data_IF_945479049495
#
_entry.id   IF_945479049495
#
_cell.length_a   1.000
_cell.length_b   1.000
_cell.length_c   1.000
_cell.angle_alpha   90.00
_cell.angle_beta   90.00
_cell.angle_gamma   90.00
#
_symmetry.space_group_name_H-M   'P 1'
#
loop_
_entity.id
_entity.type
_entity.pdbx_description
1 polymer ?
#
# COMPACT_ATOMS: atom_id res chain seq x y z
N UNK A 1 57.21 -4.61 -37.95
CA UNK A 1 58.41 -5.26 -37.95
C UNK A 1 58.33 -6.03 -36.41
N UNK A 2 57.41 -6.92 -35.77
CA UNK A 2 57.27 -7.80 -34.83
C UNK A 2 58.46 -7.51 -33.16
N UNK A 3 57.35 -7.87 -32.52
CA UNK A 3 57.79 -8.44 -31.28
C UNK A 3 58.68 -8.95 -30.47
N UNK A 4 58.81 -9.45 -28.99
CA UNK A 4 58.94 -8.94 -27.63
C UNK A 4 59.62 -9.17 -26.72
N UNK A 5 59.53 -8.47 -25.80
CA UNK A 5 59.75 -9.71 -24.32
C UNK A 5 59.65 -8.95 -23.22
N UNK A 6 58.38 -9.48 -22.53
CA UNK A 6 58.29 -10.24 -21.28
C UNK A 6 58.63 -9.48 -20.23
N UNK A 7 58.20 -9.11 -19.33
CA UNK A 7 58.14 -8.38 -17.91
C UNK A 7 56.83 -9.17 -16.66
N UNK A 8 57.38 -10.24 -16.34
CA UNK A 8 56.22 -10.37 -15.29
C UNK A 8 56.26 -9.90 -13.84
N UNK A 9 55.72 -9.45 -13.02
CA UNK A 9 55.36 -8.89 -12.25
C UNK A 9 53.81 -9.29 -11.09
N UNK A 10 54.30 -10.13 -10.34
CA UNK A 10 53.04 -10.88 -9.58
C UNK A 10 52.74 -10.03 -8.54
N UNK A 11 51.72 -9.83 -8.00
CA UNK A 11 51.53 -8.76 -6.74
C UNK A 11 50.32 -8.12 -6.70
N UNK A 12 49.20 -9.29 -6.25
CA UNK A 12 48.74 -8.51 -4.68
C UNK A 12 47.44 -8.65 -5.17
N UNK A 13 46.62 -9.29 -4.48
CA UNK A 13 45.15 -9.90 -4.56
C UNK A 13 44.62 -9.14 -3.23
N UNK A 14 44.46 -8.28 -2.79
CA UNK A 14 43.63 -7.93 -1.72
C UNK A 14 42.04 -7.24 -1.97
N UNK A 15 40.99 -7.53 -1.34
CA UNK A 15 39.79 -8.24 -2.25
C UNK A 15 39.13 -7.58 -0.85
N UNK A 16 38.21 -6.39 -0.77
CA UNK A 16 37.42 -6.32 0.31
C UNK A 16 37.85 -4.76 0.64
N UNK A 17 36.81 -3.86 0.93
CA UNK A 17 35.59 -3.78 1.50
C UNK A 17 35.15 -2.36 0.85
N UNK A 18 34.26 -2.86 -0.09
CA UNK A 18 33.25 -1.19 -0.04
C UNK A 18 32.41 -0.97 1.43
N UNK A 19 32.96 0.09 2.09
CA UNK A 19 32.61 0.97 2.75
C UNK A 19 30.81 1.74 1.90
N UNK A 20 30.10 0.57 1.27
CA UNK A 20 28.74 0.89 0.74
C UNK A 20 28.22 0.84 2.10
N UNK A 21 27.99 1.60 2.98
CA UNK A 21 26.99 2.13 3.99
C UNK A 21 25.56 1.33 3.52
N UNK A 22 25.21 -0.38 3.39
CA UNK A 22 24.12 -0.78 3.35
C UNK A 22 23.16 0.01 3.96
N UNK A 23 22.55 0.48 3.54
CA UNK A 23 21.09 1.26 3.71
C UNK A 23 20.54 -0.05 3.92
N UNK A 24 20.44 -0.95 4.95
CA UNK A 24 19.78 -2.05 5.53
C UNK A 24 18.56 -1.08 5.12
N UNK A 25 18.23 -2.37 4.52
CA UNK A 25 17.13 -2.76 3.15
C UNK A 25 15.65 -2.10 3.78
N UNK A 26 15.14 -1.02 4.26
CA UNK A 26 13.31 -0.33 4.27
C UNK A 26 13.00 -1.63 3.68
N UNK A 27 12.15 -2.54 4.27
CA UNK A 27 11.60 -4.27 4.20
C UNK A 27 10.68 -3.17 3.01
N UNK A 28 10.61 -3.45 2.31
CA UNK A 28 9.72 -3.71 0.63
C UNK A 28 8.15 -3.52 1.25
N UNK A 29 7.31 -2.32 1.62
CA UNK A 29 6.19 -2.72 1.84
C UNK A 29 5.50 -3.00 0.73
N UNK A 30 4.42 -3.98 0.96
CA UNK A 30 3.53 -4.12 -0.81
C UNK A 30 2.40 -2.91 -0.74
N UNK A 31 2.31 -2.28 -1.87
CA UNK A 31 1.69 -1.73 -2.46
C UNK A 31 0.20 -1.98 -1.91
N UNK A 32 -0.84 -0.98 -1.90
CA UNK A 32 -2.58 -1.33 -1.18
C UNK A 32 -2.75 -1.91 -2.62
N UNK A 33 -3.58 -3.20 -2.52
CA UNK A 33 -4.04 -3.43 -3.36
C UNK A 33 -5.80 -3.53 -3.19
N UNK A 34 -6.58 -3.11 -4.57
CA UNK A 34 -8.00 -3.07 -4.54
C UNK A 34 -8.45 -4.82 -4.74
N UNK A 35 -9.73 -4.39 -3.98
CA UNK A 35 -10.84 -6.13 -3.75
C UNK A 35 -11.78 -5.63 -4.08
N UNK A 36 -12.78 -6.89 -4.05
CA UNK A 36 -14.33 -6.60 -3.85
C UNK A 36 -15.18 -7.68 -3.19
N UNK A 37 -15.78 -6.97 -2.23
CA UNK A 37 -16.41 -8.06 -1.29
C UNK A 37 -17.86 -8.01 -1.66
N UNK A 38 -18.33 -9.06 -1.29
CA UNK A 38 -19.92 -9.20 -1.16
C UNK A 38 -20.62 -8.28 -1.38
N UNK A 39 -21.48 -8.23 -2.69
CA UNK A 39 -22.29 -7.25 -2.94
C UNK A 39 -21.74 -5.79 -3.41
N UNK A 40 -20.59 -6.16 -4.45
CA UNK A 40 -19.54 -5.46 -5.21
C UNK A 40 -19.24 -4.13 -4.27
N UNK A 41 -19.38 -4.12 -3.44
CA UNK A 41 -18.55 -3.12 -2.44
C UNK A 41 -16.97 -2.86 -2.54
N UNK A 42 -16.16 -2.09 -3.44
CA UNK A 42 -14.94 -1.66 -3.22
C UNK A 42 -14.12 -1.24 -2.20
N UNK A 43 -12.89 -2.44 -2.02
CA UNK A 43 -12.32 -2.89 -0.83
C UNK A 43 -10.88 -1.98 -1.65
N UNK A 44 -10.34 -1.50 -0.52
CA UNK A 44 -8.60 -0.76 -0.79
C UNK A 44 -8.02 -1.81 0.33
N UNK A 45 -7.35 -2.67 0.41
CA UNK A 45 -6.45 -3.50 1.08
C UNK A 45 -4.94 -2.92 1.34
N UNK A 46 -5.06 -2.63 2.75
CA UNK A 46 -3.57 -2.15 2.70
C UNK A 46 -2.47 -2.51 3.58
N UNK A 47 -1.93 -2.93 3.27
CA UNK A 47 -0.87 -3.88 4.66
C UNK A 47 -0.28 -2.47 5.56
N UNK A 48 0.59 -2.98 6.83
CA UNK A 48 0.73 -2.42 8.10
C UNK A 48 1.94 -1.23 7.53
N UNK A 49 1.54 -0.50 7.69
CA UNK A 49 2.51 0.90 7.72
C UNK A 49 2.75 1.86 8.49
N UNK A 50 4.07 2.21 9.45
CA UNK A 50 3.52 3.25 10.59
C UNK A 50 3.17 4.31 10.16
N UNK A 51 3.36 4.82 8.83
CA UNK A 51 2.49 5.73 8.03
C UNK A 51 1.10 6.25 7.82
N UNK A 52 0.14 4.99 8.30
CA UNK A 52 -0.29 4.68 7.94
C UNK A 52 -1.63 4.15 9.37
N UNK A 53 -1.93 4.75 10.69
CA UNK A 53 -2.13 3.60 11.38
C UNK A 53 -3.44 3.86 11.19
N UNK A 54 -4.40 2.47 11.81
CA UNK A 54 -5.58 2.93 12.01
C UNK A 54 -6.63 3.27 13.15
N UNK A 55 -6.36 4.36 13.60
CA UNK A 55 -6.49 5.00 14.93
C UNK A 55 -8.46 4.74 15.10
N UNK A 56 -8.69 4.19 16.00
CA UNK A 56 -10.10 3.96 16.58
C UNK A 56 -10.57 5.47 17.05
N UNK A 57 -9.72 6.64 17.64
CA UNK A 57 -10.48 7.96 17.79
C UNK A 57 -10.92 8.45 16.44
N UNK A 58 -10.27 8.32 14.73
CA UNK A 58 -10.33 8.35 13.80
C UNK A 58 -11.47 7.76 12.91
N UNK A 59 -12.09 6.75 13.94
CA UNK A 59 -13.62 6.14 13.47
C UNK A 59 -13.34 4.40 12.75
N UNK A 60 -11.84 3.64 12.77
CA UNK A 60 -11.60 2.74 12.29
C UNK A 60 -11.83 1.79 13.60
N UNK A 61 -12.94 0.68 12.84
CA UNK A 61 -13.49 -0.55 13.80
C UNK A 61 -12.61 -2.08 13.12
N UNK A 62 -12.91 -2.42 14.24
CA UNK A 62 -12.59 -4.01 14.30
C UNK A 62 -13.44 -4.97 13.24
N UNK A 63 -13.09 -6.50 13.16
CA UNK A 63 -14.26 -6.95 11.74
C UNK A 63 -15.16 -7.41 12.72
N UNK A 64 -16.14 -7.20 11.84
CA UNK A 64 -17.78 -7.89 12.33
C UNK A 64 -18.40 -6.89 12.41
N UNK A 65 -17.63 -5.33 12.88
CA UNK A 65 -18.45 -4.11 13.05
C UNK A 65 -18.67 -3.59 11.89
N UNK A 66 -20.63 -3.14 11.89
CA UNK A 66 -20.88 -2.45 10.61
C UNK A 66 -20.37 -0.77 10.94
N UNK A 67 -19.26 -0.90 10.08
CA UNK A 67 -18.46 0.46 9.73
C UNK A 67 -19.81 1.82 8.84
N UNK A 68 -20.44 2.88 10.03
CA UNK A 68 -20.77 3.89 9.10
C UNK A 68 -19.42 4.76 7.98
N UNK A 69 -20.03 5.23 7.24
CA UNK A 69 -19.46 5.80 6.75
C UNK A 69 -19.00 7.52 7.00
N UNK A 70 -17.76 7.28 7.33
CA UNK A 70 -17.24 8.45 7.70
C UNK A 70 -16.82 9.88 6.82
N UNK A 71 -17.97 10.66 7.02
CA UNK A 71 -17.78 11.69 6.15
C UNK A 71 -16.63 12.90 6.16
N UNK A 72 -16.03 12.65 7.16
CA UNK A 72 -15.09 13.35 7.83
C UNK A 72 -13.29 13.22 7.15
N UNK A 73 -13.87 12.14 6.24
CA UNK A 73 -12.71 11.24 5.63
C UNK A 73 -13.34 11.64 3.90
N UNK A 74 -12.19 11.96 3.15
CA UNK A 74 -12.57 11.55 1.16
C UNK A 74 -11.48 10.55 0.73
N UNK A 75 -12.02 9.67 -0.35
CA UNK A 75 -11.58 9.38 -1.48
C UNK A 75 -11.69 9.89 -2.87
N UNK A 76 -10.64 10.19 -3.58
CA UNK A 76 -10.21 10.37 -4.85
C UNK A 76 -9.48 9.92 -5.59
N UNK A 77 -10.17 8.96 -6.72
CA UNK A 77 -9.57 8.31 -7.91
C UNK A 77 -10.13 8.65 -9.03
N UNK A 78 -8.98 8.87 -9.62
CA UNK A 78 -8.56 9.13 -11.09
C UNK A 78 -8.22 8.21 -12.33
N UNK A 79 -8.35 6.96 -11.74
CA UNK A 79 -8.40 6.27 -12.81
C UNK A 79 -6.93 5.17 -12.82
N UNK A 80 -5.96 5.84 -12.27
CA UNK A 80 -4.37 5.29 -11.94
C UNK A 80 -4.34 5.31 -10.39
N UNK A 81 -4.38 6.72 -10.21
CA UNK A 81 -3.83 7.55 -8.34
C UNK A 81 -5.29 7.32 -7.41
N UNK A 82 -5.13 7.15 -6.25
CA UNK A 82 -5.97 7.11 -5.03
C UNK A 82 -5.02 7.91 -4.09
N UNK A 83 -6.15 8.51 -3.60
CA UNK A 83 -5.86 10.21 -2.87
C UNK A 83 -6.88 9.76 -1.50
N UNK A 84 -6.50 9.13 -0.16
CA UNK A 84 -7.42 9.50 0.94
C UNK A 84 -7.02 9.92 1.66
N UNK A 85 -8.07 10.55 2.50
CA UNK A 85 -7.44 12.12 2.97
C UNK A 85 -8.32 11.95 4.51
N UNK A 86 -7.21 12.29 5.32
CA UNK A 86 -8.00 12.22 6.69
C UNK A 86 -8.50 13.24 7.39
N UNK A 87 -9.55 13.56 8.94
CA UNK A 87 -10.02 14.61 9.07
C UNK A 87 -9.52 15.76 8.84
N UNK A 88 -7.94 15.69 9.49
CA UNK A 88 -7.22 16.78 8.93
C UNK A 88 -6.48 17.36 8.33
N UNK A 89 -7.04 16.66 7.32
CA UNK A 89 -6.78 17.52 5.74
C UNK A 89 -5.86 16.67 5.42
N UNK A 90 -4.64 15.58 6.25
CA UNK A 90 -3.41 15.13 5.68
C UNK A 90 -3.42 13.85 4.75
N UNK A 91 -2.81 13.25 3.90
CA UNK A 91 -3.31 12.16 3.03
C UNK A 91 -2.74 10.79 4.16
N UNK A 92 -3.89 9.82 4.22
CA UNK A 92 -3.77 8.20 4.53
C UNK A 92 -2.55 7.72 4.05
N UNK A 93 -3.61 8.00 2.50
CA UNK A 93 -2.94 6.99 1.28
C UNK A 93 -2.96 8.22 0.09
N UNK A 94 -1.64 7.85 -0.62
CA UNK A 94 -1.52 8.53 -2.09
C UNK A 94 -0.36 7.81 -3.07
N UNK A 95 -1.23 7.57 -3.50
CA UNK A 95 -0.42 6.02 -4.61
C UNK A 95 -0.96 5.60 -5.32
N UNK A 96 -0.46 4.94 -6.65
CA UNK A 96 -1.18 4.23 -7.97
C UNK A 96 -1.97 2.99 -6.99
N UNK A 97 -2.97 2.77 -7.64
CA UNK A 97 -3.32 1.80 -7.57
C UNK A 97 -4.10 0.95 -9.03
N UNK A 98 -3.63 -0.69 -8.68
CA UNK A 98 -3.85 -1.17 -9.94
C UNK A 98 -4.97 -1.63 -9.92
N UNK A 99 -6.58 -1.29 -10.08
CA UNK A 99 -7.52 -1.06 -10.06
C UNK A 99 -7.85 -1.76 -11.81
N UNK A 100 -8.72 -2.79 -11.09
CA UNK A 100 -9.67 -2.97 -12.34
C UNK A 100 -10.95 -2.42 -12.58
N UNK A 101 -11.88 -2.99 -13.83
CA UNK A 101 -12.20 -2.21 -14.24
C UNK A 101 -13.37 -2.31 -13.75
N UNK A 102 -14.04 -3.59 -13.30
CA UNK A 102 -15.11 -3.69 -12.18
C UNK A 102 -14.29 -3.08 -10.81
N UNK A 103 -13.69 -2.57 -10.23
CA UNK A 103 -13.40 -1.95 -9.25
C UNK A 103 -13.61 -0.46 -9.38
N UNK A 104 -13.30 -0.41 -10.36
CA UNK A 104 -13.84 0.99 -11.22
C UNK A 104 -15.41 1.76 -10.89
N UNK A 105 -15.82 0.63 -11.51
CA UNK A 105 -17.26 0.52 -12.05
C UNK A 105 -18.02 0.19 -10.26
N UNK A 106 -17.49 -0.24 -9.46
CA UNK A 106 -18.27 -0.22 -7.95
C UNK A 106 -18.01 0.38 -7.12
N UNK A 107 -16.65 1.48 -7.66
CA UNK A 107 -16.27 3.11 -7.04
C UNK A 107 -17.17 4.09 -7.22
N UNK A 108 -17.63 4.32 -8.68
CA UNK A 108 -18.32 4.72 -8.75
C UNK A 108 -19.96 4.46 -8.98
N UNK A 109 -20.66 3.52 -8.46
CA UNK A 109 -21.62 2.84 -8.30
C UNK A 109 -22.01 3.19 -6.72
N UNK A 110 -20.64 2.73 -5.94
CA UNK A 110 -21.09 2.71 -4.58
C UNK A 110 -21.00 4.34 -3.96
N UNK A 111 -20.09 5.11 -4.53
CA UNK A 111 -19.59 6.14 -3.82
C UNK A 111 -19.18 6.57 -2.75
N UNK A 112 -18.29 5.07 -2.19
CA UNK A 112 -17.70 4.64 -1.04
C UNK A 112 -16.71 3.89 -0.85
N UNK A 113 -15.92 4.02 -0.51
CA UNK A 113 -14.36 2.79 -0.32
C UNK A 113 -14.30 2.51 1.00
N UNK A 114 -14.08 1.43 1.31
CA UNK A 114 -14.35 0.65 2.78
C UNK A 114 -12.18 0.30 2.57
N UNK A 115 -11.85 1.01 3.38
CA UNK A 115 -10.48 0.53 3.73
C UNK A 115 -9.92 -0.22 4.83
N UNK A 116 -9.25 -1.69 4.59
CA UNK A 116 -9.19 -2.72 5.29
C UNK A 116 -7.40 -2.77 5.63
N UNK A 117 -7.02 -2.69 6.80
CA UNK A 117 -5.63 -2.86 7.18
C UNK A 117 -5.89 -3.85 8.36
N UNK A 118 -4.36 -3.78 9.07
CA UNK A 118 -4.92 -4.56 9.97
C UNK A 118 -2.75 -5.30 10.39
N UNK A 119 -2.57 -5.93 11.56
CA UNK A 119 -1.24 -6.69 11.52
C UNK A 119 -0.87 -7.48 10.20
N UNK A 120 -0.71 -7.37 9.46
CA UNK A 120 -0.32 -7.75 8.12
C UNK A 120 0.62 -7.00 7.29
N UNK A 121 1.89 -7.73 6.39
CA UNK A 121 2.75 -7.16 5.76
C UNK A 121 2.54 -7.83 4.18
N UNK A 122 1.64 -8.67 3.53
CA UNK A 122 1.71 -9.21 2.16
C UNK A 122 0.11 -9.47 2.27
N UNK A 123 0.19 -10.15 0.84
CA UNK A 123 -1.18 -10.40 0.67
C UNK A 123 -1.45 -11.94 1.05
N UNK A 124 -0.29 -12.64 1.40
CA UNK A 124 -0.42 -14.14 1.85
C UNK A 124 -0.27 -14.09 2.97
N UNK A 125 -0.42 -13.34 4.12
CA UNK A 125 -0.27 -13.08 5.62
C UNK A 125 -2.10 -12.56 6.25
N UNK A 126 -2.57 -11.97 5.08
CA UNK A 126 -3.32 -11.52 5.00
C UNK A 126 -5.13 -12.38 5.75
N UNK A 127 -4.73 -13.80 4.86
CA UNK A 127 -5.94 -14.59 5.32
C UNK A 127 -5.91 -14.99 6.85
N UNK A 128 -4.80 -14.73 7.81
CA UNK A 128 -4.47 -15.20 8.81
C UNK A 128 -4.57 -14.30 9.63
N UNK A 129 -4.46 -13.09 9.36
CA UNK A 129 -4.84 -11.74 10.05
C UNK A 129 -6.32 -11.37 10.21
N UNK A 130 -6.95 -11.38 8.96
CA UNK A 130 -8.08 -12.01 8.54
C UNK A 130 -8.97 -13.01 9.85
N UNK A 131 -8.74 -14.32 9.68
CA UNK A 131 -9.23 -15.09 10.99
C UNK A 131 -8.85 -15.00 12.58
N UNK A 132 -7.74 -14.13 12.55
CA UNK A 132 -7.43 -13.96 13.91
C UNK A 132 -8.21 -12.92 14.55
N UNK A 133 -9.24 -12.17 13.91
CA UNK A 133 -9.66 -10.51 13.80
C UNK A 133 -8.51 -9.22 14.33
N UNK A 134 -7.45 -9.70 12.96
CA UNK A 134 -6.48 -8.47 13.38
C UNK A 134 -6.88 -7.10 12.54
N UNK A 135 -7.91 -7.40 11.80
CA UNK A 135 -8.20 -6.05 10.97
C UNK A 135 -8.66 -5.42 11.40
N UNK A 136 -8.73 -3.78 10.72
CA UNK A 136 -9.34 -2.45 10.88
C UNK A 136 -9.73 -2.13 9.62
N UNK A 137 -11.23 -1.76 9.98
CA UNK A 137 -12.03 -1.34 8.67
C UNK A 137 -12.28 0.45 8.99
N UNK A 138 -12.61 1.34 7.67
CA UNK A 138 -13.45 1.89 7.81
C UNK A 138 -13.86 2.24 6.58
N UNK A 139 -14.97 2.87 6.40
CA UNK A 139 -16.01 2.66 5.12
C UNK A 139 -15.52 4.91 5.15
N UNK A 140 -15.29 5.46 4.01
CA UNK A 140 -15.20 6.92 3.24
C UNK A 140 -15.70 7.01 1.91
N UNK A 141 -16.44 8.49 2.01
CA UNK A 141 -16.73 8.30 0.74
C UNK A 141 -15.80 8.42 -0.52
N UNK A 142 -16.53 8.29 -1.60
CA UNK A 142 -15.29 7.86 -2.71
C UNK A 142 -16.17 8.73 -3.78
N UNK A 143 -15.06 9.06 -4.58
CA UNK A 143 -15.74 9.67 -5.84
C UNK A 143 -14.23 9.43 -7.45
N UNK A 144 -14.91 9.01 -8.33
CA UNK A 144 -13.57 9.34 -9.46
C UNK A 144 -13.57 10.88 -9.59
N UNK A 145 -12.50 10.91 -10.08
CA UNK A 145 -12.16 12.20 -10.54
C UNK A 145 -11.55 12.35 -12.37
N UNK A 146 -11.66 13.34 -12.88
CA UNK A 146 -11.05 13.44 -14.16
C UNK A 146 -9.42 13.65 -13.56
N UNK A 147 -9.04 12.32 -14.50
CA UNK A 147 -7.29 12.28 -14.67
C UNK A 147 -7.11 13.78 -14.71
N UNK A 148 -6.27 14.15 -14.43
CA UNK A 148 -5.10 15.64 -14.29
C UNK A 148 -3.94 15.40 -15.49
#
# INVERSE_FOLDING_TARGET
>A
MVRPVSGRGRGGHDKGEGDAVEAIGAGRVWAPWPELMAGHRPVLVAPFDPSRPADPAQGWTGPGTVSEVRRDWAAAFDGTRLLVTRPDGAPWYDGPVAAAREWTRALRAHQALTLTTGAFHTPFDFPTAAAQGRLSVLTVPARLIDPH
#
